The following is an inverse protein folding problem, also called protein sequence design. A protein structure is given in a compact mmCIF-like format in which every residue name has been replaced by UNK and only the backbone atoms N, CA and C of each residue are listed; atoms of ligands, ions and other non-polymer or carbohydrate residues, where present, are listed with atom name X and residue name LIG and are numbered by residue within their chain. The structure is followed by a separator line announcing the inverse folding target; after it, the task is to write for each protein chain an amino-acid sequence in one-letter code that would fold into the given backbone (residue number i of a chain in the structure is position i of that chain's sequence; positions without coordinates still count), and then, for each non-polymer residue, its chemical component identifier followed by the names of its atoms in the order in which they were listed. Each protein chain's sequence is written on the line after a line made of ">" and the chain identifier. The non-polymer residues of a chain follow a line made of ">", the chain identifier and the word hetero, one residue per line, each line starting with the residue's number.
data_IF_382270364259
#
_entry.id   IF_382270364259
#
_cell.length_a   1.000
_cell.length_b   1.000
_cell.length_c   1.000
_cell.angle_alpha   90.00
_cell.angle_beta   90.00
_cell.angle_gamma   90.00
#
_symmetry.space_group_name_H-M   'P 1'
#
loop_
_entity.id
_entity.type
_entity.pdbx_description
1 polymer ?
#
# COMPACT_ATOMS: atom_id res chain seq x y z
N UNK A 1 4.90 2.51 11.76
CA UNK A 1 3.95 3.68 11.56
C UNK A 1 3.52 3.66 12.76
N UNK A 2 3.45 4.81 13.44
CA UNK A 2 2.85 4.94 14.89
C UNK A 2 1.38 4.62 14.91
N UNK A 3 0.63 4.84 16.19
CA UNK A 3 -0.82 5.18 16.48
C UNK A 3 -1.05 6.84 16.01
N UNK A 4 -2.44 6.75 15.29
CA UNK A 4 -2.46 7.91 14.45
C UNK A 4 -3.13 8.61 15.46
N UNK A 5 -3.84 8.38 16.57
CA UNK A 5 -4.57 9.29 17.84
C UNK A 5 -3.20 9.92 18.79
N UNK A 6 -2.18 8.45 19.07
CA UNK A 6 -1.46 9.17 20.25
C UNK A 6 0.32 9.47 19.72
N UNK A 7 0.49 8.51 18.37
CA UNK A 7 1.99 8.59 18.72
C UNK A 7 2.23 7.45 18.32
N UNK A 8 1.67 6.56 19.23
CA UNK A 8 3.21 5.47 20.02
C UNK A 8 3.09 4.60 19.34
N UNK A 9 4.39 4.15 19.25
CA UNK A 9 5.02 2.98 18.45
C UNK A 9 4.90 1.63 18.82
N UNK A 10 4.22 1.11 17.82
CA UNK A 10 4.24 -0.57 17.72
C UNK A 10 5.85 -1.08 18.52
N UNK A 11 5.91 -1.62 19.33
CA UNK A 11 6.89 -2.22 20.35
C UNK A 11 7.27 -3.70 19.10
N UNK A 12 8.24 -4.72 19.03
CA UNK A 12 8.66 -5.83 18.58
C UNK A 12 7.28 -6.87 19.15
N UNK A 13 6.05 -7.16 18.37
CA UNK A 13 5.32 -8.01 18.59
C UNK A 13 5.83 -9.38 18.83
N UNK A 14 5.87 -10.01 20.39
CA UNK A 14 5.61 -11.58 20.60
C UNK A 14 4.65 -11.77 19.35
N UNK A 15 5.12 -13.51 19.39
CA UNK A 15 4.82 -14.23 18.30
C UNK A 15 3.01 -14.42 18.27
N UNK A 16 2.21 -14.05 17.87
CA UNK A 16 0.58 -14.12 17.60
C UNK A 16 -0.25 -13.04 17.10
N UNK A 17 -1.28 -12.92 17.71
CA UNK A 17 -2.31 -12.01 16.96
C UNK A 17 -1.72 -11.07 17.68
N UNK A 18 -1.17 -9.83 16.75
CA UNK A 18 -0.69 -8.15 17.09
C UNK A 18 -2.31 -7.73 17.85
N UNK A 19 -1.94 -7.20 19.20
CA UNK A 19 -2.66 -6.38 19.85
C UNK A 19 -3.54 -4.79 18.95
N UNK A 20 -2.57 -4.64 18.17
CA UNK A 20 -3.19 -3.25 17.36
C UNK A 20 -3.78 -3.36 16.25
N UNK A 21 -4.89 -2.45 16.22
CA UNK A 21 -5.81 -2.75 14.84
C UNK A 21 -5.36 -1.86 13.93
N UNK A 22 -5.90 -2.58 13.27
CA UNK A 22 -5.61 -1.65 11.88
C UNK A 22 -6.67 -1.20 10.85
N UNK A 23 -7.31 0.06 10.61
CA UNK A 23 -7.93 0.50 9.62
C UNK A 23 -7.65 1.71 8.70
N UNK A 24 -8.60 1.91 8.18
CA UNK A 24 -8.11 3.33 6.84
C UNK A 24 -8.86 4.31 7.37
N UNK A 25 -7.99 5.78 7.33
CA UNK A 25 -8.39 6.51 7.01
C UNK A 25 -8.01 7.64 6.32
N UNK A 26 -8.46 8.69 5.59
CA UNK A 26 -8.56 9.23 4.37
C UNK A 26 -8.02 8.50 3.59
N UNK A 27 -8.33 7.49 3.03
CA UNK A 27 -7.76 6.07 1.83
C UNK A 27 -6.50 5.93 2.30
N UNK A 28 -5.61 6.04 3.33
CA UNK A 28 -4.30 5.91 4.17
C UNK A 28 -4.64 4.29 5.20
N UNK A 29 -3.74 3.50 5.18
CA UNK A 29 -3.86 2.55 6.28
C UNK A 29 -2.98 3.21 7.54
N UNK A 30 -3.76 2.93 8.35
CA UNK A 30 -3.50 3.55 9.96
C UNK A 30 -3.51 2.36 10.57
N UNK A 31 -2.40 2.61 11.82
CA UNK A 31 -2.64 1.74 13.34
C UNK A 31 -3.12 2.48 14.28
N UNK A 32 -3.45 1.87 15.53
CA UNK A 32 -4.51 1.99 16.30
C UNK A 32 -3.82 1.08 17.64
N UNK A 33 -3.24 2.30 18.78
CA UNK A 33 -2.86 1.13 19.79
C UNK A 33 -3.89 0.41 20.80
N UNK A 34 -3.28 -0.73 21.23
CA UNK A 34 -4.58 -1.09 22.50
C UNK A 34 -5.06 0.20 23.63
N UNK A 35 -4.45 0.65 24.05
CA UNK A 35 -4.42 2.15 24.78
C UNK A 35 -5.84 3.07 24.12
N UNK A 36 -5.78 3.47 23.22
CA UNK A 36 -6.34 4.12 21.98
C UNK A 36 -7.47 3.42 21.56
N UNK A 37 -7.39 1.92 21.64
CA UNK A 37 -8.67 1.19 21.27
C UNK A 37 -9.97 1.03 22.69
N UNK A 38 -9.03 1.38 24.03
CA UNK A 38 -10.16 1.25 24.85
C UNK A 38 -11.40 2.28 25.29
N UNK A 39 -10.96 3.98 23.89
CA UNK A 39 -12.07 4.82 23.61
C UNK A 39 -13.18 4.04 22.83
N UNK A 40 -14.38 4.36 23.82
CA UNK A 40 -15.40 3.84 22.98
C UNK A 40 -15.49 4.10 21.31
N UNK A 41 -15.29 5.73 21.26
CA UNK A 41 -15.18 6.23 20.08
C UNK A 41 -14.00 6.11 19.21
N UNK A 42 -13.17 4.82 19.07
CA UNK A 42 -11.60 4.63 18.46
C UNK A 42 -11.79 4.73 16.80
N UNK A 43 -13.01 4.17 16.77
CA UNK A 43 -13.44 3.95 15.41
C UNK A 43 -14.24 4.92 14.62
N UNK A 44 -14.48 6.29 15.31
CA UNK A 44 -15.32 6.84 14.83
C UNK A 44 -14.54 7.90 13.82
N UNK A 45 -13.16 7.94 13.70
CA UNK A 45 -12.54 8.60 12.60
C UNK A 45 -11.92 7.95 11.98
N UNK A 46 -12.29 6.39 11.71
CA UNK A 46 -11.97 5.75 10.88
C UNK A 46 -13.04 5.47 9.14
N UNK A 47 -12.63 5.68 8.42
CA UNK A 47 -13.17 5.59 7.02
C UNK A 47 -14.06 4.20 6.90
N UNK A 48 -15.20 4.43 6.46
CA UNK A 48 -16.58 3.31 6.43
C UNK A 48 -16.93 2.78 5.21
N UNK A 49 -16.92 1.28 5.09
CA UNK A 49 -17.20 0.81 3.29
C UNK A 49 -18.87 1.46 3.19
N UNK A 50 -19.18 1.96 1.80
CA UNK A 50 -19.91 2.39 1.38
C UNK A 50 -21.12 1.45 1.05
N UNK A 51 -20.42 0.41 0.48
CA UNK A 51 -21.70 -0.99 0.59
C UNK A 51 -22.20 -1.32 1.58
N UNK A 52 -21.51 -1.47 3.23
CA UNK A 52 -22.01 -1.88 4.20
C UNK A 52 -21.94 -1.39 5.56
N UNK A 53 -21.20 0.04 5.50
CA UNK A 53 -20.77 0.67 6.80
C UNK A 53 -19.71 0.15 8.01
N UNK A 54 -19.02 -0.90 7.86
CA UNK A 54 -18.29 -1.36 8.17
C UNK A 54 -17.32 -0.79 8.25
N UNK A 55 -16.33 -0.48 9.16
CA UNK A 55 -14.77 0.04 9.27
C UNK A 55 -13.78 -1.19 9.26
N UNK A 56 -14.11 -2.07 8.76
CA UNK A 56 -12.91 -3.46 8.71
C UNK A 56 -12.11 -3.41 7.31
N UNK A 57 -11.78 -1.71 6.81
CA UNK A 57 -11.43 -1.43 5.68
C UNK A 57 -9.74 -2.05 5.88
N UNK A 58 -9.30 -1.79 4.41
CA UNK A 58 -7.79 -2.22 4.39
C UNK A 58 -7.41 -1.56 3.13
N UNK A 59 -6.32 -0.79 3.23
CA UNK A 59 -5.46 -0.78 2.36
C UNK A 59 -4.53 -1.08 1.51
N UNK A 60 -4.25 -1.06 0.44
CA UNK A 60 -2.85 -1.90 -0.16
C UNK A 60 -2.60 -1.34 -1.70
N UNK A 61 -1.72 -0.70 -2.08
CA UNK A 61 -1.12 -0.61 -3.50
C UNK A 61 -1.96 0.20 -3.98
N UNK A 62 -2.80 1.65 -3.33
CA UNK A 62 -3.76 1.94 -4.07
C UNK A 62 -5.26 2.11 -3.98
N UNK A 63 -5.44 0.52 -3.96
CA UNK A 63 -6.90 0.00 -3.47
C UNK A 63 -7.55 -0.07 -2.04
N UNK A 64 -8.26 0.37 -1.56
CA UNK A 64 -9.43 0.17 -0.11
C UNK A 64 -10.53 -0.81 -0.46
N UNK A 65 -10.14 -2.16 0.12
CA UNK A 65 -11.01 -3.62 0.41
C UNK A 65 -11.75 -3.27 1.70
N UNK A 66 -13.49 -3.88 1.76
CA UNK A 66 -13.82 -3.78 3.02
C UNK A 66 -13.72 -5.58 3.36
N UNK A 67 -13.32 -5.88 4.14
CA UNK A 67 -13.01 -7.12 4.43
C UNK A 67 -14.60 -8.28 5.40
N UNK A 68 -15.37 -7.07 5.31
CA UNK A 68 -16.71 -7.41 5.92
C UNK A 68 -17.63 -8.33 4.50
N UNK A 69 -17.36 -7.35 3.52
CA UNK A 69 -18.39 -7.05 2.54
C UNK A 69 -18.14 -7.57 0.70
N UNK A 70 -16.51 -7.15 0.86
CA UNK A 70 -15.77 -7.25 -0.54
C UNK A 70 -15.91 -6.08 -1.35
N UNK A 71 -16.35 -5.40 -0.75
CA UNK A 71 -16.48 -3.83 -1.57
C UNK A 71 -14.91 -3.18 -1.54
N UNK A 72 -14.89 -3.13 -2.51
CA UNK A 72 -13.41 -2.07 -3.48
C UNK A 72 -13.40 -1.12 -3.85
N UNK A 73 -12.82 0.10 -3.87
CA UNK A 73 -12.71 1.55 -4.30
C UNK A 73 -11.52 2.05 -4.63
N UNK A 74 -11.33 2.69 -5.35
CA UNK A 74 -9.54 3.35 -5.24
C UNK A 74 -9.34 4.25 -4.40
N UNK A 75 -7.96 3.88 -3.44
CA UNK A 75 -7.73 4.94 -2.99
C UNK A 75 -7.48 6.71 -3.61
N UNK A 76 -7.52 7.44 -2.83
CA UNK A 76 -7.35 8.33 -3.83
C UNK A 76 -5.91 8.78 -3.63
N UNK A 77 -5.46 9.13 -4.78
CA UNK A 77 -4.13 9.48 -4.81
C UNK A 77 -3.16 10.54 -3.67
N UNK A 78 -3.00 9.78 -2.26
CA UNK A 78 -2.17 10.67 -1.63
C UNK A 78 -1.09 11.66 -2.58
N UNK A 79 -0.70 12.28 -1.61
CA UNK A 79 0.79 12.74 -2.15
C UNK A 79 1.58 11.41 -2.39
N UNK A 80 1.40 10.33 -3.13
CA UNK A 80 1.68 9.34 -3.68
C UNK A 80 3.44 10.50 -4.51
N UNK A 81 4.47 10.33 -4.10
CA UNK A 81 5.64 10.76 -4.91
C UNK A 81 5.56 10.16 -6.20
N UNK A 82 5.02 10.67 -7.17
CA UNK A 82 5.05 10.47 -8.67
C UNK A 82 6.24 10.15 -8.65
N UNK A 83 7.02 8.67 -8.91
CA UNK A 83 8.20 8.58 -9.81
C UNK A 83 8.14 9.87 -10.73
N UNK A 84 8.04 10.73 -10.76
CA UNK A 84 7.88 12.00 -12.04
C UNK A 84 8.97 11.93 -12.47
N UNK A 85 8.55 10.38 -13.64
CA UNK A 85 9.36 10.72 -15.24
C UNK A 85 8.47 11.68 -15.80
N UNK A 86 9.34 13.08 -16.62
CA UNK A 86 8.58 14.14 -16.89
C UNK A 86 7.90 13.87 -18.22
N UNK A 87 6.32 14.19 -18.26
CA UNK A 87 6.30 13.28 -19.50
C UNK A 87 6.35 14.34 -20.56
N UNK A 88 7.35 13.27 -21.55
CA UNK A 88 8.71 13.84 -22.50
C UNK A 88 9.97 12.45 -22.42
N UNK A 89 9.76 11.84 -21.28
CA UNK A 89 11.35 11.19 -20.89
C UNK A 89 10.77 9.62 -22.38
N UNK A 90 10.66 9.70 -23.10
CA UNK A 90 10.36 8.34 -23.96
C UNK A 90 12.19 7.27 -23.93
N UNK A 91 11.35 6.61 -23.00
CA UNK A 91 12.74 5.50 -22.16
C UNK A 91 12.23 4.21 -22.88
N UNK A 92 10.54 3.54 -23.04
CA UNK A 92 10.81 2.58 -22.47
C UNK A 92 10.53 1.75 -24.51
N UNK A 93 10.89 2.18 -25.31
CA UNK A 93 11.51 1.95 -26.45
C UNK A 93 13.13 1.34 -26.53
N UNK A 94 13.46 2.54 -25.81
CA UNK A 94 14.97 2.68 -25.92
C UNK A 94 15.86 1.52 -24.99
N UNK A 95 15.35 1.32 -23.57
CA UNK A 95 15.83 0.11 -22.78
C UNK A 95 15.16 -1.32 -23.59
N UNK A 96 14.16 -1.77 -24.32
CA UNK A 96 13.72 -3.05 -25.09
C UNK A 96 14.78 -3.30 -26.11
N UNK A 97 15.87 -1.95 -26.64
CA UNK A 97 16.34 -2.42 -27.99
C UNK A 97 17.42 -2.68 -27.77
N UNK A 98 18.25 -2.11 -26.27
CA UNK A 98 19.17 -2.15 -25.83
C UNK A 98 19.49 -3.43 -24.92
N UNK A 99 18.53 -3.99 -24.64
CA UNK A 99 18.08 -4.86 -24.24
C UNK A 99 18.61 -6.67 -25.34
N UNK A 100 17.52 -6.21 -26.22
CA UNK A 100 17.64 -7.10 -27.78
C UNK A 100 18.80 -7.19 -28.03
N UNK A 101 19.89 -5.87 -28.07
CA UNK A 101 20.95 -6.11 -28.54
C UNK A 101 22.16 -6.96 -28.17
N UNK A 102 21.86 -6.72 -26.85
CA UNK A 102 22.66 -7.35 -25.38
C UNK A 102 22.16 -8.87 -25.82
N UNK A 103 21.36 -9.23 -25.66
CA UNK A 103 20.65 -10.66 -25.54
C UNK A 103 21.31 -11.35 -27.34
N UNK A 104 21.37 -10.38 -28.18
CA UNK A 104 22.28 -10.88 -29.46
C UNK A 104 23.59 -11.59 -28.92
N UNK A 105 24.12 -9.88 -28.58
CA UNK A 105 25.70 -10.49 -28.23
C UNK A 105 26.50 -11.80 -27.40
N UNK A 106 25.36 -11.96 -26.73
CA UNK A 106 25.87 -13.22 -25.60
C UNK A 106 25.26 -14.23 -26.61
N UNK A 107 23.85 -14.99 -27.41
CA UNK A 107 23.71 -15.47 -27.82
C UNK A 107 24.63 -16.31 -29.21
N UNK A 108 24.97 -14.80 -29.55
CA UNK A 108 26.13 -15.27 -30.64
C UNK A 108 28.16 -15.68 -30.42
N UNK A 109 27.95 -14.96 -29.14
CA UNK A 109 29.58 -15.44 -28.31
C UNK A 109 28.91 -17.29 -27.84
N UNK A 110 28.32 -17.37 -27.47
CA UNK A 110 27.42 -18.98 -26.69
C UNK A 110 27.57 -20.38 -28.07
N UNK A 111 26.84 -19.73 -29.68
CA UNK A 111 27.11 -20.37 -30.12
C UNK A 111 28.57 -20.79 -31.62
N UNK A 112 29.17 -19.86 -31.10
CA UNK A 112 31.09 -19.82 -31.55
C UNK A 112 31.68 -20.76 -30.59
N UNK A 113 31.39 -21.64 -30.24
CA UNK A 113 32.07 -22.97 -29.78
C UNK A 113 31.53 -24.36 -29.99
#
# INVERSE_FOLDING_TARGET
>A
MPCFRCGARQTDPVRGASPWKRGVRADRQVLICPGCQAARDWADALDRCSGCGSAALVCRLGEVECRDCGHTRDAAPGDLVHSGAPPGGSGDGDLSEEVAAALNRVLRRGLAL
#
